data_IF_007512068720
#
_entry.id   IF_007512068720
#
_cell.length_a   1.000
_cell.length_b   1.000
_cell.length_c   1.000
_cell.angle_alpha   90.00
_cell.angle_beta   90.00
_cell.angle_gamma   90.00
#
_symmetry.space_group_name_H-M   'P 1'
#
loop_
_entity.id
_entity.type
_entity.pdbx_description
1 polymer ?
#
# COMPACT_ATOMS: atom_id res chain seq x y z
N UNK A 1 -8.13 -8.02 28.62
CA UNK A 1 -8.70 -6.81 27.65
C UNK A 1 -7.11 -6.04 27.83
N UNK A 2 -6.81 -5.96 26.53
CA UNK A 2 -5.59 -4.63 26.36
C UNK A 2 -5.87 -3.32 27.25
N UNK A 3 -4.65 -2.97 27.91
CA UNK A 3 -5.34 -1.59 28.58
C UNK A 3 -4.53 -0.45 27.99
N UNK A 4 -4.67 -0.89 26.32
CA UNK A 4 -4.82 0.41 25.20
C UNK A 4 -5.48 0.67 24.49
N UNK A 5 -5.70 1.95 24.87
CA UNK A 5 -6.85 3.09 24.46
C UNK A 5 -6.98 3.13 22.17
N UNK A 6 -7.50 2.73 21.97
CA UNK A 6 -7.85 2.68 20.25
C UNK A 6 -7.97 3.91 20.09
N UNK A 7 -8.60 4.76 20.35
CA UNK A 7 -9.47 6.23 20.38
C UNK A 7 -8.09 7.07 20.07
N UNK A 8 -7.17 6.67 21.42
CA UNK A 8 -6.01 7.84 21.41
C UNK A 8 -4.82 7.09 20.96
N UNK A 9 -5.06 6.22 19.50
CA UNK A 9 -3.60 6.01 18.92
C UNK A 9 -3.00 4.03 19.82
N UNK A 10 -3.33 3.91 20.97
CA UNK A 10 -3.10 3.00 21.33
C UNK A 10 -4.06 1.84 20.98
N UNK A 11 -4.00 0.63 19.63
CA UNK A 11 -4.26 -0.05 19.64
C UNK A 11 -3.27 -1.58 19.51
N UNK A 12 -4.08 -2.21 20.18
CA UNK A 12 -3.44 -4.19 20.35
C UNK A 12 -3.43 -4.67 19.21
N UNK A 13 -4.07 -4.22 17.99
CA UNK A 13 -4.36 -4.54 16.60
C UNK A 13 -4.68 -6.40 16.59
N UNK A 14 -5.20 -6.57 17.34
CA UNK A 14 -6.13 -7.99 17.98
C UNK A 14 -6.84 -8.10 16.18
N UNK A 15 -7.10 -7.30 15.28
CA UNK A 15 -7.34 -8.05 13.93
C UNK A 15 -6.06 -8.23 12.99
N UNK A 16 -5.03 -8.39 13.94
CA UNK A 16 -3.87 -8.89 13.16
C UNK A 16 -3.62 -10.37 13.93
N UNK A 17 -4.11 -10.59 15.27
CA UNK A 17 -3.62 -11.98 16.01
C UNK A 17 -4.08 -12.71 15.09
N UNK A 18 -3.67 -14.04 15.12
CA UNK A 18 -3.64 -15.47 14.39
C UNK A 18 -5.17 -16.28 15.59
N UNK A 19 -6.61 -16.68 14.99
CA UNK A 19 -7.40 -16.80 15.55
C UNK A 19 -7.60 -18.46 15.15
N UNK A 20 -8.23 -19.36 15.91
CA UNK A 20 -8.73 -20.70 15.86
C UNK A 20 -10.31 -20.75 15.35
N UNK A 21 -10.79 -20.87 14.41
CA UNK A 21 -12.39 -20.76 13.81
C UNK A 21 -12.89 -22.21 14.45
N UNK A 22 -13.75 -21.88 14.99
CA UNK A 22 -15.12 -23.32 15.39
C UNK A 22 -16.13 -22.97 14.94
N UNK A 23 -17.15 -23.92 15.11
CA UNK A 23 -18.69 -23.88 14.90
C UNK A 23 -19.33 -23.46 16.13
N UNK A 24 -20.26 -22.44 16.17
CA UNK A 24 -21.35 -22.19 17.19
C UNK A 24 -22.28 -23.21 17.18
N UNK A 25 -22.41 -22.89 18.74
CA UNK A 25 -21.96 -22.45 19.83
C UNK A 25 -21.03 -22.82 20.62
N UNK A 26 -20.82 -24.46 20.15
CA UNK A 26 -20.00 -24.97 21.17
C UNK A 26 -19.23 -26.08 20.05
N UNK A 27 -18.78 -25.63 18.48
CA UNK A 27 -18.14 -26.47 18.41
C UNK A 27 -16.52 -27.02 18.62
N UNK A 28 -16.39 -28.20 18.49
CA UNK A 28 -15.10 -29.16 19.14
C UNK A 28 -14.09 -29.14 17.57
N UNK A 29 -14.69 -28.97 16.38
CA UNK A 29 -13.89 -29.24 15.31
C UNK A 29 -13.33 -27.73 14.65
N UNK A 30 -12.18 -27.44 14.63
CA UNK A 30 -11.55 -26.60 14.13
C UNK A 30 -12.01 -26.12 12.47
N UNK A 31 -12.41 -25.50 12.02
CA UNK A 31 -12.82 -25.12 10.59
C UNK A 31 -11.84 -24.01 9.75
N UNK A 32 -12.05 -24.23 8.56
CA UNK A 32 -11.17 -23.68 7.67
C UNK A 32 -12.15 -22.68 7.01
N UNK A 33 -11.99 -21.50 6.32
CA UNK A 33 -12.53 -20.21 5.26
C UNK A 33 -12.01 -21.03 4.18
N UNK A 34 -11.11 -21.52 3.78
CA UNK A 34 -10.61 -22.04 2.69
C UNK A 34 -9.89 -23.46 2.80
N UNK A 35 -10.62 -23.99 1.56
CA UNK A 35 -10.00 -25.60 1.66
C UNK A 35 -10.53 -26.51 2.63
N UNK A 36 -9.88 -27.12 3.19
CA UNK A 36 -10.26 -28.53 3.67
C UNK A 36 -9.15 -28.45 5.56
N UNK A 37 -8.10 -28.32 4.89
CA UNK A 37 -7.50 -28.45 6.03
C UNK A 37 -7.76 -26.68 6.84
N UNK A 38 -7.49 -27.29 8.37
CA UNK A 38 -7.86 -25.82 8.70
C UNK A 38 -6.36 -24.72 9.09
N UNK A 39 -6.88 -23.57 8.24
CA UNK A 39 -5.85 -22.00 8.82
C UNK A 39 -5.84 -21.64 9.80
N UNK A 40 -4.49 -21.20 10.00
CA UNK A 40 -4.90 -19.66 11.32
C UNK A 40 -5.72 -18.94 9.92
N UNK A 41 -6.32 -18.08 10.97
CA UNK A 41 -7.40 -17.27 10.53
C UNK A 41 -6.65 -15.73 11.40
N UNK A 42 -6.69 -14.40 10.31
CA UNK A 42 -6.47 -13.20 10.80
C UNK A 42 -7.70 -12.58 10.54
N UNK A 43 -8.45 -11.19 11.60
CA UNK A 43 -9.24 -10.65 10.79
C UNK A 43 -8.74 -9.00 10.14
N UNK A 44 -7.26 -9.51 9.24
CA UNK A 44 -7.05 -8.51 8.64
C UNK A 44 -7.32 -8.69 7.14
N UNK A 45 -7.61 -7.84 6.38
CA UNK A 45 -7.76 -8.01 4.95
C UNK A 45 -6.90 -7.36 4.35
N UNK A 46 -6.82 -7.80 3.07
CA UNK A 46 -6.31 -7.13 1.85
C UNK A 46 -6.16 -5.69 2.30
N UNK A 47 -4.79 -4.61 1.43
CA UNK A 47 -5.01 -3.12 1.27
C UNK A 47 -6.25 -2.59 0.39
N UNK A 48 -6.93 -2.06 0.65
CA UNK A 48 -7.71 -1.20 -0.01
C UNK A 48 -7.16 -0.37 -1.06
N UNK A 49 -7.09 -0.52 -2.87
CA UNK A 49 -6.96 0.54 -3.51
C UNK A 49 -8.16 0.68 -4.85
N UNK A 50 -8.26 2.31 -4.85
CA UNK A 50 -9.05 2.58 -6.04
C UNK A 50 -8.36 3.16 -6.92
N UNK A 51 -6.78 3.15 -7.00
CA UNK A 51 -5.68 3.79 -7.78
C UNK A 51 -6.32 3.30 -9.72
N UNK A 52 -6.83 2.49 -10.18
CA UNK A 52 -7.59 2.02 -11.38
C UNK A 52 -8.82 2.53 -11.30
N UNK A 53 -9.57 2.97 -10.60
CA UNK A 53 -10.93 3.61 -10.44
C UNK A 53 -11.16 4.77 -9.98
N UNK A 54 -10.28 5.62 -10.78
CA UNK A 54 -9.81 7.20 -9.97
C UNK A 54 -11.39 7.98 -11.09
N UNK A 55 -11.12 7.54 -12.05
CA UNK A 55 -12.41 8.23 -12.73
C UNK A 55 -13.89 7.58 -12.26
N UNK A 56 -14.34 6.67 -11.58
CA UNK A 56 -15.68 6.33 -11.07
C UNK A 56 -15.63 7.18 -9.58
N UNK A 57 -14.65 7.28 -9.12
CA UNK A 57 -14.71 8.05 -7.82
C UNK A 57 -14.65 9.52 -8.16
N UNK A 58 -14.44 9.99 -9.36
CA UNK A 58 -14.60 11.84 -9.79
C UNK A 58 -15.91 11.56 -10.14
N UNK A 59 -16.39 10.99 -11.37
CA UNK A 59 -17.27 10.50 -11.90
C UNK A 59 -18.68 10.14 -10.79
N UNK A 60 -18.28 9.90 -9.49
CA UNK A 60 -19.46 10.09 -8.40
C UNK A 60 -19.18 11.34 -7.64
N UNK A 61 -18.63 11.71 -8.05
CA UNK A 61 -18.83 13.44 -7.44
C UNK A 61 -17.67 13.42 -5.74
N UNK A 62 -16.85 12.36 -5.46
CA UNK A 62 -15.97 12.50 -4.76
C UNK A 62 -15.12 13.92 -4.62
N UNK A 63 -15.20 14.54 -3.73
CA UNK A 63 -14.78 15.68 -3.41
C UNK A 63 -13.16 15.19 -2.44
N UNK A 64 -12.83 14.26 -1.96
CA UNK A 64 -11.83 14.00 -1.19
C UNK A 64 -11.16 12.73 -1.08
N UNK A 65 -10.06 12.31 -0.86
CA UNK A 65 -9.55 10.89 -0.94
C UNK A 65 -8.60 10.87 0.06
N UNK A 66 -8.95 10.06 1.66
CA UNK A 66 -7.84 9.79 2.10
C UNK A 66 -7.28 8.67 2.12
N UNK A 67 -6.19 9.09 2.53
CA UNK A 67 -5.06 8.11 2.56
C UNK A 67 -4.68 7.71 4.02
N UNK A 68 -4.69 6.27 4.72
CA UNK A 68 -4.23 5.85 5.24
C UNK A 68 -2.78 5.45 5.69
N UNK A 69 -2.15 5.86 6.13
CA UNK A 69 -0.53 6.00 6.24
C UNK A 69 -0.02 5.86 7.84
N UNK A 70 -0.86 6.45 8.83
CA UNK A 70 -0.27 6.06 10.49
C UNK A 70 0.85 5.50 10.68
N UNK A 71 0.58 4.15 10.28
CA UNK A 71 1.81 2.72 10.60
C UNK A 71 2.30 2.49 9.59
N UNK A 72 2.44 3.18 8.54
CA UNK A 72 3.15 2.86 7.16
C UNK A 72 4.83 3.96 7.03
N UNK A 73 5.64 3.95 6.46
CA UNK A 73 6.45 4.73 5.83
C UNK A 73 6.63 5.69 5.32
N UNK A 74 7.62 6.91 5.31
CA UNK A 74 7.18 8.56 4.92
C UNK A 74 7.30 7.91 3.33
N UNK A 75 8.12 7.12 2.66
CA UNK A 75 8.15 6.19 1.63
C UNK A 75 6.98 5.82 0.89
N UNK A 76 6.43 4.76 1.62
CA UNK A 76 5.24 4.25 1.24
C UNK A 76 3.94 5.82 0.99
N UNK A 77 3.87 6.60 2.04
CA UNK A 77 2.93 7.83 1.75
C UNK A 77 3.26 9.38 1.28
N UNK A 78 4.43 8.94 0.85
CA UNK A 78 4.89 9.67 -0.76
C UNK A 78 4.55 9.66 -1.69
N UNK A 79 4.76 8.05 -1.99
CA UNK A 79 4.38 6.85 -2.90
C UNK A 79 3.04 7.02 -3.73
N UNK A 80 2.20 6.80 -2.73
CA UNK A 80 0.82 6.35 -2.68
C UNK A 80 0.50 7.73 -3.08
N UNK A 81 0.52 9.10 -2.23
CA UNK A 81 0.06 10.22 -2.44
C UNK A 81 0.32 10.96 -3.89
N UNK A 82 1.69 10.49 -4.35
CA UNK A 82 1.91 10.49 -5.51
C UNK A 82 1.51 10.53 -6.60
N UNK A 83 1.24 8.60 -6.19
CA UNK A 83 0.08 8.16 -7.45
C UNK A 83 -1.30 8.46 -7.87
N UNK A 84 -1.92 8.93 -6.47
CA UNK A 84 -3.08 9.55 -6.61
C UNK A 84 -3.41 10.57 -7.07
N UNK A 85 -2.44 11.68 -7.11
CA UNK A 85 -1.95 12.93 -7.59
C UNK A 85 -1.84 12.63 -9.08
N UNK A 86 -1.19 12.11 -9.60
CA UNK A 86 -1.03 11.87 -10.79
C UNK A 86 -2.45 11.10 -11.42
N UNK A 87 -3.19 10.12 -11.32
CA UNK A 87 -4.37 9.90 -11.42
C UNK A 87 -5.24 10.88 -11.49
N UNK A 88 -5.17 11.40 -10.69
CA UNK A 88 -6.63 12.50 -10.36
C UNK A 88 -6.11 13.47 -11.37
N UNK A 89 -5.13 14.25 -11.63
CA UNK A 89 -4.67 15.67 -12.68
C UNK A 89 -4.90 14.85 -14.29
N UNK A 90 -4.19 13.78 -14.60
CA UNK A 90 -4.14 13.06 -15.90
C UNK A 90 -5.89 12.49 -15.82
N UNK A 91 -6.90 12.18 -15.37
CA UNK A 91 -8.28 11.81 -15.59
C UNK A 91 -8.55 13.25 -15.83
N UNK A 92 -8.67 14.79 -15.18
CA UNK A 92 -8.89 15.94 -14.86
C UNK A 92 -8.54 16.79 -16.54
N UNK A 93 -7.92 16.07 -16.70
CA UNK A 93 -7.08 16.60 -17.86
C UNK A 93 -7.46 16.24 -19.78
N UNK A 94 -8.00 14.64 -19.43
CA UNK A 94 -8.75 13.74 -20.10
C UNK A 94 -8.35 12.39 -19.55
N UNK A 95 -9.38 11.28 -20.25
CA UNK A 95 -9.59 10.40 -19.90
C UNK A 95 -8.48 9.04 -20.12
N UNK A 96 -8.10 9.91 -21.45
CA UNK A 96 -7.17 9.14 -22.02
C UNK A 96 -5.85 8.88 -21.62
N UNK A 97 -5.44 10.42 -21.16
CA UNK A 97 -4.42 10.45 -20.37
C UNK A 97 -3.95 10.05 -19.15
N UNK A 98 -5.13 9.42 -18.06
CA UNK A 98 -5.07 8.95 -17.30
C UNK A 98 -4.94 7.28 -17.57
N UNK A 99 -5.87 6.70 -18.54
CA UNK A 99 -5.57 5.22 -19.59
C UNK A 99 -4.09 5.09 -19.74
N UNK A 100 -3.56 6.19 -20.27
CA UNK A 100 -2.14 6.18 -20.62
C UNK A 100 -0.99 5.69 -19.58
N UNK A 101 -1.28 6.31 -18.34
CA UNK A 101 -0.24 6.06 -17.25
C UNK A 101 -0.62 5.04 -15.98
N UNK A 102 -2.40 4.27 -16.32
CA UNK A 102 -2.59 4.01 -15.39
C UNK A 102 -1.91 3.05 -14.94
N UNK A 103 -1.39 2.11 -15.39
CA UNK A 103 -0.81 0.50 -15.68
C UNK A 103 0.97 1.37 -14.75
N UNK A 104 1.26 2.25 -15.32
CA UNK A 104 2.42 2.61 -14.32
C UNK A 104 2.34 2.89 -12.92
N UNK A 105 0.86 3.64 -12.46
CA UNK A 105 0.75 4.13 -11.29
C UNK A 105 0.24 3.05 -10.79
N UNK A 106 0.01 1.59 -11.16
CA UNK A 106 -0.36 0.98 -10.17
C UNK A 106 0.51 -0.15 -10.06
N UNK A 107 1.69 -0.40 -11.18
CA UNK A 107 2.99 -0.87 -10.75
C UNK A 107 3.87 -0.24 -10.02
N UNK A 108 3.93 0.99 -10.06
CA UNK A 108 4.24 2.07 -8.56
C UNK A 108 3.92 1.63 -7.11
N UNK A 109 2.37 1.84 -7.27
CA UNK A 109 1.58 1.35 -6.10
C UNK A 109 1.92 -0.01 -5.71
N UNK A 110 2.78 -1.10 -6.86
CA UNK A 110 2.91 -2.65 -6.03
C UNK A 110 4.19 -2.40 -5.42
N UNK A 111 5.42 -0.98 -5.83
CA UNK A 111 6.83 -1.50 -5.36
C UNK A 111 6.64 -1.24 -3.63
N UNK A 112 5.46 -0.18 -2.81
CA UNK A 112 5.28 -0.22 -1.78
C UNK A 112 4.42 -0.91 -1.13
N UNK A 113 3.73 -1.27 -1.65
CA UNK A 113 2.60 -2.44 -1.05
C UNK A 113 2.89 -3.85 -0.07
N UNK A 114 2.37 -3.64 0.58
CA UNK A 114 2.71 -5.14 1.80
C UNK A 114 1.96 -6.03 1.92
N UNK A 115 0.77 -5.70 1.02
CA UNK A 115 -0.44 -6.55 1.15
C UNK A 115 -1.12 -6.50 -0.22
N UNK A 116 -1.98 -7.69 -0.55
CA UNK A 116 -2.71 -7.45 -1.91
C UNK A 116 -3.25 -6.20 -1.72
N UNK A 117 -3.80 -5.63 -3.21
CA UNK A 117 -4.64 -4.87 -3.42
C UNK A 117 -5.92 -4.89 -4.01
N UNK A 118 -7.45 -4.40 -3.54
CA UNK A 118 -8.69 -4.83 -3.52
C UNK A 118 -9.21 -3.43 -3.40
N UNK A 119 -10.76 -3.74 -4.16
CA UNK A 119 -11.40 -2.18 -4.04
C UNK A 119 -12.44 -2.72 -3.21
N UNK A 120 -11.79 -3.27 -1.94
CA UNK A 120 -13.11 -3.53 -0.52
C UNK A 120 -14.47 -3.97 -0.94
N UNK A 121 -15.37 -2.96 -0.70
CA UNK A 121 -17.23 -2.89 -0.63
C UNK A 121 -17.21 -2.08 -1.93
N UNK A 122 -16.50 -1.41 -2.91
CA UNK A 122 -16.78 -0.57 -3.68
C UNK A 122 -17.90 -1.66 -5.24
N UNK A 123 -17.12 -2.35 -5.48
CA UNK A 123 -18.20 -2.85 -6.33
C UNK A 123 -18.53 -4.57 -6.20
N UNK A 124 -19.35 -4.67 -4.89
CA UNK A 124 -19.83 -5.60 -4.21
C UNK A 124 -19.56 -6.06 -2.76
N UNK A 125 -20.18 -7.05 -2.50
CA UNK A 125 -19.41 -7.75 -1.05
C UNK A 125 -17.94 -8.11 -1.24
N UNK A 126 -17.37 -8.34 -0.54
CA UNK A 126 -15.80 -8.68 -0.71
C UNK A 126 -15.95 -10.51 0.15
N UNK A 127 -15.41 -10.98 -0.82
CA UNK A 127 -15.60 -12.55 -0.59
C UNK A 127 -13.96 -13.13 0.68
N UNK A 128 -13.71 -14.62 0.44
CA UNK A 128 -12.79 -14.90 1.24
C UNK A 128 -11.51 -14.18 0.67
N UNK A 129 -11.35 -13.86 -0.83
CA UNK A 129 -10.46 -13.31 -1.43
C UNK A 129 -9.84 -11.88 -1.20
N UNK A 130 -10.38 -11.35 -0.44
CA UNK A 130 -9.81 -9.95 0.43
C UNK A 130 -9.41 -10.43 2.09
N UNK A 131 -9.73 -11.00 2.11
CA UNK A 131 -8.96 -11.78 3.77
C UNK A 131 -7.29 -12.23 3.59
N UNK A 132 -6.88 -11.85 4.31
CA UNK A 132 -5.38 -12.10 4.11
C UNK A 132 -5.07 -13.96 5.13
N UNK A 133 -5.17 -14.80 4.54
CA UNK A 133 -4.50 -15.92 5.20
C UNK A 133 -3.00 -16.57 4.73
N UNK A 134 -2.55 -16.73 5.89
CA UNK A 134 -1.72 -17.25 6.56
C UNK A 134 -0.48 -16.49 6.07
N UNK A 135 0.32 -15.67 4.63
CA UNK A 135 1.35 -14.35 5.08
C UNK A 135 0.32 -13.31 5.30
N UNK A 136 1.52 -12.64 6.29
CA UNK A 136 0.67 -10.91 6.61
C UNK A 136 1.25 -10.07 6.14
N UNK A 137 2.12 -10.72 5.52
CA UNK A 137 2.92 -9.04 4.75
C UNK A 137 3.63 -9.30 3.33
N UNK A 138 3.52 -9.27 2.31
CA UNK A 138 4.33 -8.79 0.94
C UNK A 138 5.44 -8.16 1.59
N UNK A 139 6.71 -8.57 1.28
CA UNK A 139 8.25 -8.25 1.24
C UNK A 139 8.59 -7.04 0.00
N UNK A 140 8.58 -5.88 0.05
CA UNK A 140 8.38 -5.40 -1.21
C UNK A 140 9.51 -5.43 -1.93
N UNK A 141 9.45 -5.39 -3.20
CA UNK A 141 10.84 -6.19 -4.20
C UNK A 141 11.41 -4.54 -3.58
N UNK A 142 11.51 -3.65 -3.50
CA UNK A 142 12.01 -2.33 -3.10
C UNK A 142 12.44 -1.57 -1.77
N UNK A 143 14.00 -1.52 -1.68
CA UNK A 143 14.06 -0.55 -0.18
C UNK A 143 13.80 0.43 -0.39
N UNK A 144 13.41 1.38 0.68
CA UNK A 144 13.58 2.64 0.82
C UNK A 144 15.21 2.66 1.55
N UNK A 145 15.88 3.35 0.96
CA UNK A 145 17.51 3.19 1.01
C UNK A 145 17.68 4.72 1.63
N UNK A 146 17.19 5.99 1.08
CA UNK A 146 17.70 7.09 1.43
C UNK A 146 16.38 8.46 1.12
N UNK A 147 16.58 9.45 1.22
CA UNK A 147 16.15 10.91 1.17
C UNK A 147 17.31 12.11 0.47
N UNK A 148 16.91 12.60 -0.56
CA UNK A 148 17.50 13.54 -1.39
C UNK A 148 17.51 14.81 -0.28
N UNK A 149 18.53 15.23 0.10
CA UNK A 149 18.37 16.42 1.04
C UNK A 149 18.79 17.76 0.52
N UNK A 150 19.90 17.55 -0.87
CA UNK A 150 19.75 19.05 -1.53
C UNK A 150 20.98 18.55 -2.49
N UNK A 151 20.62 19.00 -3.46
CA UNK A 151 21.60 18.98 -4.94
C UNK A 151 21.91 19.78 -5.47
N UNK A 152 23.69 19.98 -5.68
CA UNK A 152 24.45 21.20 -6.44
C UNK A 152 24.38 20.90 -7.87
N UNK A 153 23.75 22.02 -8.25
CA UNK A 153 24.02 21.70 -10.16
C UNK A 153 25.20 21.62 -10.30
N UNK A 154 26.09 22.30 -9.98
CA UNK A 154 27.32 23.05 -10.07
C UNK A 154 28.56 21.99 -10.30
N UNK A 155 28.13 21.00 -9.27
CA UNK A 155 29.37 20.17 -9.16
C UNK A 155 28.50 18.91 -9.63
N UNK A 156 27.28 18.41 -9.72
CA UNK A 156 25.81 17.42 -10.29
C UNK A 156 26.22 16.69 -9.02
N UNK A 157 26.21 17.15 -7.76
CA UNK A 157 26.17 16.17 -6.48
C UNK A 157 24.87 16.28 -5.55
N UNK A 158 24.49 15.18 -5.51
CA UNK A 158 23.56 14.87 -4.27
C UNK A 158 24.14 14.33 -2.52
N UNK A 159 22.82 15.57 -2.04
CA UNK A 159 23.38 15.17 -0.52
C UNK A 159 22.13 14.14 -0.37
N UNK A 160 22.61 12.85 0.29
CA UNK A 160 21.12 11.97 0.91
C UNK A 160 21.43 11.57 1.81
N UNK A 161 20.59 11.59 2.78
CA UNK A 161 20.33 11.29 4.44
C UNK A 161 19.71 9.52 4.12
N UNK A 162 20.92 8.71 4.39
CA UNK A 162 20.93 7.83 4.64
C UNK A 162 19.81 6.96 5.58
N UNK A 163 18.58 5.97 5.20
CA UNK A 163 17.83 4.98 5.82
C UNK A 163 17.76 3.91 5.88
N UNK A 164 19.09 3.39 4.87
CA UNK A 164 19.15 1.77 5.13
C UNK A 164 20.44 1.31 4.40
N UNK A 165 21.00 0.51 4.35
CA UNK A 165 22.19 0.04 3.72
C UNK A 165 22.16 0.11 1.88
N UNK A 166 22.96 0.61 1.68
CA UNK A 166 23.38 0.75 0.23
C UNK A 166 25.08 1.01 0.12
N UNK A 167 25.08 0.43 -1.00
CA UNK A 167 26.71 0.28 -0.99
C UNK A 167 27.31 0.27 -2.56
N UNK A 168 28.11 0.89 -2.75
CA UNK A 168 28.86 1.67 -4.36
C UNK A 168 28.70 -0.15 -5.51
N UNK A 169 27.86 0.33 -6.31
CA UNK A 169 27.27 -0.77 -7.41
C UNK A 169 25.92 -1.02 -7.45
N UNK A 170 25.16 -0.20 -6.52
CA UNK A 170 24.11 -0.31 -6.43
C UNK A 170 23.17 0.24 -7.02
N UNK A 171 21.95 -0.61 -7.84
CA UNK A 171 21.20 0.19 -8.87
C UNK A 171 20.06 0.78 -7.63
N UNK A 172 19.99 2.27 -7.77
CA UNK A 172 19.20 2.77 -6.80
C UNK A 172 18.31 3.72 -8.43
N UNK A 173 16.79 4.17 -7.79
CA UNK A 173 15.27 5.19 -8.49
C UNK A 173 15.44 5.88 -7.48
N UNK A 174 15.63 6.87 -8.15
CA UNK A 174 14.92 8.31 -7.75
C UNK A 174 14.22 8.61 -8.02
N UNK A 175 13.25 9.36 -6.83
CA UNK A 175 11.58 9.33 -6.72
C UNK A 175 11.30 10.38 -6.66
N UNK A 176 10.28 11.36 -7.09
CA UNK A 176 10.15 12.79 -6.62
C UNK A 176 8.88 13.39 -6.97
N UNK A 177 8.23 14.37 -6.61
CA UNK A 177 7.20 15.22 -7.18
C UNK A 177 6.81 14.77 -8.80
N UNK A 178 5.52 14.83 -8.60
CA UNK A 178 4.66 15.05 -10.30
C UNK A 178 5.22 13.41 -11.12
N UNK A 179 5.02 12.25 -10.36
CA UNK A 179 5.11 11.28 -10.73
C UNK A 179 6.58 10.73 -11.78
N UNK A 180 8.11 11.52 -11.33
CA UNK A 180 9.37 11.14 -12.05
C UNK A 180 10.16 11.01 -11.25
N UNK A 181 10.38 9.88 -11.88
CA UNK A 181 11.52 8.58 -11.67
C UNK A 181 12.55 8.71 -12.72
N UNK A 182 14.11 8.15 -12.04
CA UNK A 182 15.10 8.17 -13.12
C UNK A 182 15.99 6.74 -12.17
N UNK A 183 16.43 6.07 -12.70
CA UNK A 183 17.07 5.03 -12.18
C UNK A 183 18.78 5.25 -12.87
N UNK A 184 20.01 5.08 -11.82
CA UNK A 184 21.05 5.63 -11.85
C UNK A 184 21.68 4.15 -10.55
N UNK A 185 23.55 4.40 -10.87
CA UNK A 185 24.21 3.39 -9.84
C UNK A 185 24.83 4.59 -8.82
N UNK A 186 25.05 3.85 -7.67
CA UNK A 186 25.94 4.41 -7.00
C UNK A 186 27.05 4.15 -6.65
#
# INVERSE_FOLDING_TARGET
MSMLDANRGGCSQSCRWKYDLYDMPFGKERKSLKGEIPEEFSMSAVDMSMIDHIQDMIENGVDSLKIEGRMKSIHYVSTVTNCYKAAVDAYLESPEKFEAIKQDLIDEMWKVAQRELATGFYYGTPSENEQLFGARRKIPEYKFVDEVVSYDDATQTATIRQRNVINEGDQVEFYGPGFRHFETYI
#
